data_IF_832991990252
#
_entry.id   IF_832991990252
#
_cell.length_a   1.000
_cell.length_b   1.000
_cell.length_c   1.000
_cell.angle_alpha   90.00
_cell.angle_beta   90.00
_cell.angle_gamma   90.00
#
_symmetry.space_group_name_H-M   'P 1'
#
loop_
_entity.id
_entity.type
_entity.pdbx_description
1 polymer ?
#
# COMPACT_ATOMS: atom_id res chain seq x y z
N UNK A 1 3.00 51.77 -10.44
CA UNK A 1 3.21 50.89 -9.36
C UNK A 1 2.50 49.53 -9.62
N UNK A 2 2.39 48.69 -9.94
CA UNK A 2 1.44 47.36 -9.89
C UNK A 2 1.59 46.15 -9.36
N UNK A 3 1.74 45.72 -8.13
CA UNK A 3 1.91 44.69 -7.29
C UNK A 3 1.11 42.79 -8.34
N UNK A 4 2.11 42.44 -9.00
CA UNK A 4 2.03 41.01 -9.11
C UNK A 4 1.81 40.23 -8.05
N UNK A 5 0.57 39.39 -8.07
CA UNK A 5 0.68 38.36 -7.00
C UNK A 5 1.46 37.15 -7.18
N UNK A 6 2.20 37.05 -6.08
CA UNK A 6 2.65 35.87 -5.67
C UNK A 6 2.15 34.78 -5.94
N UNK A 7 2.80 33.53 -6.63
CA UNK A 7 2.51 32.09 -7.29
C UNK A 7 2.60 31.24 -6.18
N UNK A 8 2.33 31.14 -5.17
CA UNK A 8 2.09 30.12 -3.08
C UNK A 8 1.82 29.14 -4.35
N UNK A 9 2.85 28.27 -5.44
CA UNK A 9 2.47 27.06 -5.94
C UNK A 9 2.14 25.91 -4.50
N UNK A 10 1.11 25.45 -4.56
CA UNK A 10 0.52 24.35 -3.53
C UNK A 10 1.77 23.42 -2.96
N UNK A 11 2.01 23.87 -1.73
CA UNK A 11 2.65 22.24 -0.78
C UNK A 11 2.24 20.94 -0.97
N UNK A 12 3.06 20.35 -1.47
CA UNK A 12 2.56 18.69 -1.10
C UNK A 12 1.99 18.34 -0.08
N UNK A 13 0.81 18.50 -0.04
CA UNK A 13 -0.13 17.90 0.80
C UNK A 13 -1.92 17.07 0.69
N UNK A 14 -0.45 16.10 -0.53
CA UNK A 14 -1.86 15.23 -1.12
C UNK A 14 -1.40 13.41 -1.04
N UNK A 15 -0.41 13.38 0.03
CA UNK A 15 -0.36 12.04 0.68
C UNK A 15 -0.74 11.65 1.72
N UNK A 16 -1.97 11.00 1.59
CA UNK A 16 -2.70 10.51 3.09
C UNK A 16 -3.53 11.39 4.11
N UNK A 17 -4.20 12.23 3.00
CA UNK A 17 -5.74 11.85 4.26
C UNK A 17 -5.62 10.26 4.47
N UNK A 18 -5.14 9.74 6.05
CA UNK A 18 -5.33 8.73 6.58
C UNK A 18 -6.84 8.64 6.18
N UNK A 19 -7.50 7.52 5.11
CA UNK A 19 -9.17 7.21 4.95
C UNK A 19 -9.52 6.67 6.55
N UNK A 20 -10.11 7.22 7.23
CA UNK A 20 -10.70 7.58 8.23
C UNK A 20 -11.88 6.03 8.07
N UNK A 21 -11.39 5.24 9.18
CA UNK A 21 -11.74 4.01 9.34
C UNK A 21 -13.80 3.77 9.36
N UNK A 22 -14.20 3.66 8.14
CA UNK A 22 -15.74 3.99 7.88
C UNK A 22 -16.27 2.79 8.66
N UNK A 23 -16.81 3.11 9.84
CA UNK A 23 -17.80 1.39 10.48
C UNK A 23 -18.28 0.24 9.13
N UNK A 24 -18.57 -1.13 9.31
CA UNK A 24 -18.88 -1.84 8.09
C UNK A 24 -19.42 -2.80 8.89
N UNK A 25 -21.07 -3.02 8.58
CA UNK A 25 -21.60 -4.11 9.64
C UNK A 25 -21.80 -5.19 8.66
N UNK A 26 -20.86 -6.17 9.01
CA UNK A 26 -20.89 -7.98 7.92
C UNK A 26 -21.01 -9.20 8.69
N UNK A 27 -22.09 -10.09 8.24
CA UNK A 27 -22.17 -11.39 8.69
C UNK A 27 -20.96 -11.92 8.81
N UNK A 28 -20.43 -12.19 9.25
CA UNK A 28 -19.35 -13.36 9.11
C UNK A 28 -19.15 -14.79 10.43
N UNK A 29 -19.11 -15.87 9.66
CA UNK A 29 -18.86 -16.67 11.01
C UNK A 29 -17.79 -16.84 12.21
N UNK A 30 -17.85 -17.00 13.23
CA UNK A 30 -16.84 -16.27 14.42
C UNK A 30 -16.24 -17.12 13.65
N UNK A 31 -16.06 -18.66 13.46
CA UNK A 31 -14.65 -19.61 13.32
C UNK A 31 -13.96 -19.75 12.02
N UNK A 32 -14.17 -18.37 11.37
CA UNK A 32 -13.45 -17.83 10.17
C UNK A 32 -12.64 -16.80 10.79
N UNK A 33 -13.40 -16.11 11.67
CA UNK A 33 -12.42 -15.04 12.42
C UNK A 33 -11.17 -15.47 13.37
N UNK A 34 -11.79 -16.47 14.21
CA UNK A 34 -10.49 -17.07 14.82
C UNK A 34 -9.97 -18.17 14.73
N UNK A 35 -9.93 -18.50 13.61
CA UNK A 35 -8.97 -19.17 12.12
C UNK A 35 -7.64 -18.38 11.76
N UNK A 36 -8.33 -16.93 11.18
CA UNK A 36 -7.70 -15.99 10.94
C UNK A 36 -7.28 -15.58 12.09
N UNK A 37 -7.63 -15.05 13.12
CA UNK A 37 -6.47 -14.52 14.24
C UNK A 37 -5.40 -14.94 14.67
N UNK A 38 -6.01 -16.69 14.97
CA UNK A 38 -4.64 -17.34 14.86
C UNK A 38 -3.38 -17.59 14.23
N UNK A 39 -3.91 -17.75 12.65
CA UNK A 39 -3.22 -18.06 11.46
C UNK A 39 -2.04 -16.43 11.38
N UNK A 40 -2.71 -15.30 12.08
CA UNK A 40 -2.17 -13.75 11.58
C UNK A 40 -1.65 -13.31 12.56
N UNK A 41 -1.37 -14.07 13.89
CA UNK A 41 -1.46 -13.51 15.22
C UNK A 41 -1.89 -11.89 15.57
N UNK A 42 -2.91 -11.75 15.23
CA UNK A 42 -3.82 -10.43 15.32
C UNK A 42 -4.75 -10.56 16.67
N UNK A 43 -4.48 -9.35 17.58
CA UNK A 43 -5.55 -9.48 19.07
C UNK A 43 -6.85 -8.63 18.89
N UNK A 44 -7.43 -8.44 17.61
CA UNK A 44 -8.42 -7.70 17.20
C UNK A 44 -9.41 -8.21 15.93
N UNK A 45 -10.53 -8.38 15.92
CA UNK A 45 -10.98 -8.65 14.43
C UNK A 45 -10.74 -8.33 13.27
N UNK A 46 -11.01 -6.69 13.58
CA UNK A 46 -10.38 -5.76 12.91
C UNK A 46 -9.25 -5.76 12.11
N UNK A 47 -7.98 -6.01 13.12
CA UNK A 47 -6.63 -5.92 12.76
C UNK A 47 -6.91 -7.00 11.92
N UNK A 48 -7.66 -8.14 12.63
CA UNK A 48 -7.44 -9.39 11.67
C UNK A 48 -8.07 -9.23 10.10
N UNK A 49 -9.06 -8.44 10.08
CA UNK A 49 -9.75 -8.39 8.52
C UNK A 49 -8.84 -6.98 7.90
N UNK A 50 -8.44 -6.36 8.25
CA UNK A 50 -7.30 -5.57 7.48
C UNK A 50 -6.16 -6.07 7.06
N UNK A 51 -5.65 -6.60 7.92
CA UNK A 51 -4.24 -7.60 7.53
C UNK A 51 -4.29 -8.67 6.80
N UNK A 52 -5.38 -9.17 6.92
CA UNK A 52 -5.87 -10.26 5.79
C UNK A 52 -6.32 -9.61 4.23
N UNK A 53 -6.53 -8.50 4.40
CA UNK A 53 -7.14 -7.92 2.81
C UNK A 53 -5.51 -7.42 2.56
N UNK A 54 -4.61 -7.09 3.58
CA UNK A 54 -3.32 -5.93 2.85
C UNK A 54 -2.01 -7.41 2.34
N UNK A 55 -2.79 -8.17 2.88
CA UNK A 55 -2.08 -9.54 2.66
C UNK A 55 -2.27 -10.41 1.00
N UNK A 56 -3.63 -10.44 0.68
CA UNK A 56 -4.64 -10.35 0.02
C UNK A 56 -3.64 -9.66 -1.18
N UNK A 57 -4.25 -8.36 -1.03
CA UNK A 57 -3.48 -7.37 -2.40
C UNK A 57 -1.78 -7.47 -2.21
N UNK A 58 -1.16 -7.42 -1.24
CA UNK A 58 0.17 -8.02 -1.27
C UNK A 58 0.66 -9.20 -2.41
N UNK A 59 0.01 -10.11 -2.20
CA UNK A 59 0.00 -11.49 -2.74
C UNK A 59 -0.33 -10.91 -4.46
N UNK A 60 -1.04 -10.08 -5.17
CA UNK A 60 -1.32 -10.05 -6.28
C UNK A 60 -0.11 -8.86 -6.61
N UNK A 61 0.40 -8.12 -5.90
CA UNK A 61 1.54 -7.12 -6.34
C UNK A 61 2.62 -8.67 -6.52
N UNK A 62 2.80 -9.02 -5.46
CA UNK A 62 4.09 -9.80 -5.47
C UNK A 62 4.16 -11.22 -6.96
N UNK A 63 2.75 -11.37 -7.10
CA UNK A 63 2.70 -12.32 -8.62
C UNK A 63 2.74 -11.38 -9.47
N UNK A 64 2.33 -10.29 -9.67
CA UNK A 64 2.67 -9.81 -11.01
C UNK A 64 4.09 -9.41 -11.13
N UNK A 65 4.66 -9.05 -9.69
CA UNK A 65 6.16 -8.94 -10.00
C UNK A 65 6.81 -9.79 -10.42
N UNK A 66 6.80 -11.00 -9.80
CA UNK A 66 7.53 -12.28 -10.51
C UNK A 66 7.25 -12.70 -11.88
N UNK A 67 5.75 -12.17 -12.35
CA UNK A 67 5.76 -13.03 -13.72
C UNK A 67 6.77 -11.61 -14.61
N UNK A 68 6.68 -10.40 -14.37
CA UNK A 68 7.60 -9.38 -14.77
C UNK A 68 8.85 -9.95 -14.41
N UNK A 69 9.15 -10.98 -13.20
CA UNK A 69 10.36 -10.99 -13.50
C UNK A 69 10.96 -12.29 -13.76
N UNK A 70 10.22 -13.03 -14.43
CA UNK A 70 10.25 -14.30 -15.56
C UNK A 70 11.41 -14.17 -16.61
N UNK A 71 12.29 -14.92 -16.13
CA UNK A 71 13.50 -15.05 -17.21
C UNK A 71 14.35 -13.68 -17.32
N UNK A 72 14.43 -12.51 -16.32
CA UNK A 72 15.31 -11.44 -15.98
C UNK A 72 16.25 -12.07 -15.38
N UNK A 73 17.63 -11.43 -15.32
CA UNK A 73 18.39 -11.91 -14.31
C UNK A 73 18.44 -10.41 -13.15
N UNK A 74 18.30 -11.30 -12.06
CA UNK A 74 18.51 -10.33 -10.70
C UNK A 74 19.00 -9.01 -10.91
N UNK A 75 20.05 -8.70 -11.26
CA UNK A 75 20.52 -7.01 -11.60
C UNK A 75 19.90 -6.73 -12.14
N UNK A 76 18.90 -6.53 -13.39
CA UNK A 76 18.19 -6.41 -14.22
C UNK A 76 16.61 -5.87 -13.51
N UNK A 77 16.57 -6.66 -12.62
CA UNK A 77 15.13 -6.56 -12.15
C UNK A 77 15.20 -4.71 -10.96
N UNK A 78 16.31 -5.04 -9.77
CA UNK A 78 16.69 -3.75 -9.28
C UNK A 78 16.90 -2.84 -9.96
N UNK A 79 17.94 -2.85 -10.77
CA UNK A 79 18.16 -1.87 -12.13
C UNK A 79 17.24 -0.94 -12.27
N UNK A 80 16.21 -1.78 -12.94
CA UNK A 80 14.61 -1.25 -13.50
C UNK A 80 14.05 -0.75 -12.69
N UNK A 81 14.21 -0.98 -11.45
CA UNK A 81 13.31 -0.47 -9.93
C UNK A 81 14.14 1.12 -9.10
N UNK A 82 15.36 0.92 -8.94
CA UNK A 82 16.16 2.16 -9.34
C UNK A 82 15.57 2.86 -9.95
N UNK A 83 15.86 2.62 -11.58
CA UNK A 83 15.10 3.77 -12.50
C UNK A 83 14.09 4.30 -12.54
N UNK A 84 13.24 3.63 -11.64
CA UNK A 84 11.63 4.53 -11.41
C UNK A 84 11.88 5.22 -10.14
N UNK A 85 12.60 5.46 -9.72
CA UNK A 85 13.02 6.20 -8.11
C UNK A 85 13.37 7.32 -9.04
N UNK A 86 13.13 8.26 -9.21
CA UNK A 86 13.58 9.67 -9.42
C UNK A 86 14.47 10.53 -8.14
N UNK A 87 15.36 10.56 -9.25
CA UNK A 87 16.99 10.97 -7.78
C UNK A 87 16.34 12.14 -6.70
N UNK A 88 16.45 12.46 -5.53
CA UNK A 88 16.62 13.62 -4.96
C UNK A 88 17.67 14.31 -5.44
N UNK A 89 16.65 15.36 -6.14
CA UNK A 89 17.95 16.51 -6.54
C UNK A 89 18.82 16.71 -4.98
N UNK A 90 19.89 17.25 -5.53
CA UNK A 90 21.07 17.61 -4.83
C UNK A 90 20.73 18.60 -3.45
#
# INVERSE_FOLDING_TARGET
MARTRATGSGRASDQSREEAPKRKNYRLPQSKLDAARRLLGTKTETETIERALDLVAFGERLAAATERARGRPWNDIFGAMEASGAKPEP
#
